data_IF_859284233396
#
_entry.id   IF_859284233396
#
_cell.length_a   1.000
_cell.length_b   1.000
_cell.length_c   1.000
_cell.angle_alpha   90.00
_cell.angle_beta   90.00
_cell.angle_gamma   90.00
#
_symmetry.space_group_name_H-M   'P 1'
#
loop_
_entity.id
_entity.type
_entity.pdbx_description
1 polymer ?
#
# COMPACT_ATOMS: atom_id res chain seq x y z
N UNK A 1 2.53 21.98 1.06
CA UNK A 1 3.96 20.96 1.59
C UNK A 1 3.64 19.88 0.38
N UNK A 2 2.81 18.84 0.81
CA UNK A 2 2.49 17.66 0.24
C UNK A 2 1.87 18.23 -1.30
N UNK A 3 0.86 18.88 -1.49
CA UNK A 3 0.18 18.55 -3.04
C UNK A 3 1.53 19.39 -3.59
N UNK A 4 2.15 20.64 -3.63
CA UNK A 4 3.15 21.52 -4.36
C UNK A 4 4.61 20.14 -4.58
N UNK A 5 4.88 19.02 -3.79
CA UNK A 5 5.90 18.46 -3.66
C UNK A 5 5.30 17.18 -5.00
N UNK A 6 4.29 16.58 -4.73
CA UNK A 6 3.40 15.52 -5.80
C UNK A 6 3.20 16.39 -7.09
N UNK A 7 2.85 17.81 -7.04
CA UNK A 7 2.85 18.09 -8.54
C UNK A 7 4.10 18.42 -9.06
N UNK A 8 5.00 19.15 -8.69
CA UNK A 8 6.68 19.26 -8.75
C UNK A 8 7.62 18.15 -8.98
N UNK A 9 6.76 16.87 -8.47
CA UNK A 9 7.75 15.59 -8.93
C UNK A 9 7.24 15.14 -10.22
N UNK A 10 6.21 15.50 -11.24
CA UNK A 10 5.60 14.78 -11.82
C UNK A 10 4.58 13.37 -11.61
N UNK A 11 4.17 13.72 -10.26
CA UNK A 11 3.26 12.32 -9.85
C UNK A 11 2.30 12.56 -10.54
N UNK A 12 1.57 13.24 -11.07
CA UNK A 12 0.27 13.42 -12.14
C UNK A 12 0.56 13.67 -13.26
N UNK A 13 1.91 13.00 -14.20
CA UNK A 13 1.55 12.60 -15.33
C UNK A 13 1.01 12.20 -15.86
N UNK A 14 0.33 12.15 -17.40
CA UNK A 14 -0.59 11.20 -17.68
C UNK A 14 -2.03 11.06 -17.01
N UNK A 15 -2.36 11.76 -16.09
CA UNK A 15 -3.54 11.42 -15.24
C UNK A 15 -4.92 12.64 -15.92
N UNK A 16 -3.98 13.93 -16.88
CA UNK A 16 -4.65 15.34 -17.07
C UNK A 16 -5.15 15.99 -15.84
N UNK A 17 -4.55 16.37 -15.01
CA UNK A 17 -5.17 17.06 -13.46
C UNK A 17 -4.49 18.53 -13.93
N UNK A 18 -5.06 19.42 -14.05
CA UNK A 18 -4.96 20.47 -14.14
C UNK A 18 -4.03 21.15 -12.37
N UNK A 19 -3.35 21.84 -12.72
CA UNK A 19 -2.23 22.44 -11.44
C UNK A 19 -3.19 23.13 -10.50
N UNK A 20 -4.28 23.98 -10.57
CA UNK A 20 -4.99 24.51 -9.70
C UNK A 20 -5.69 22.88 -8.94
N UNK A 21 -5.67 21.92 -9.36
CA UNK A 21 -6.69 20.85 -8.85
C UNK A 21 -5.36 20.14 -7.75
N UNK A 22 -4.55 19.90 -8.35
CA UNK A 22 -3.35 19.11 -8.29
C UNK A 22 -2.37 19.69 -7.14
N UNK A 23 -2.73 20.88 -6.78
CA UNK A 23 -2.24 22.01 -5.54
C UNK A 23 -3.59 21.73 -4.53
N UNK A 24 -4.68 21.32 -4.68
CA UNK A 24 -5.44 21.29 -4.01
C UNK A 24 -5.14 20.79 -2.34
N UNK A 25 -5.48 20.78 -1.28
CA UNK A 25 -4.61 20.65 0.11
C UNK A 25 -5.86 19.48 0.04
N UNK A 26 -4.79 18.11 0.15
CA UNK A 26 -5.12 16.41 0.22
C UNK A 26 -6.12 16.27 1.78
N UNK A 27 -7.14 15.76 1.33
CA UNK A 27 -8.50 15.42 2.20
C UNK A 27 -7.55 14.66 3.68
N UNK A 28 -7.57 14.97 4.68
CA UNK A 28 -6.59 14.14 5.50
C UNK A 28 -7.78 13.43 6.16
N UNK A 29 -7.83 12.10 6.31
CA UNK A 29 -8.80 11.29 6.94
C UNK A 29 -8.58 10.67 8.39
N UNK A 30 -9.26 10.38 8.99
CA UNK A 30 -8.38 9.89 10.18
C UNK A 30 -9.73 8.68 9.95
N UNK A 31 -9.22 7.24 10.04
CA UNK A 31 -10.15 6.25 10.18
C UNK A 31 -10.40 5.99 11.69
N UNK A 32 -11.66 6.12 12.86
CA UNK A 32 -11.18 5.11 14.19
C UNK A 32 -11.80 4.02 13.70
N UNK A 33 -11.61 3.56 15.08
CA UNK A 33 -12.52 1.97 15.56
C UNK A 33 -11.82 0.73 14.57
N UNK A 34 -10.68 0.98 14.06
CA UNK A 34 -10.11 -0.13 13.40
C UNK A 34 -8.99 -1.11 14.58
N UNK A 35 -9.16 -2.44 14.33
CA UNK A 35 -8.24 -3.56 15.43
C UNK A 35 -7.20 -2.57 15.40
N UNK A 36 -6.61 -2.56 16.76
CA UNK A 36 -5.55 -1.46 17.16
C UNK A 36 -4.20 -2.90 17.61
N UNK A 37 -3.37 -2.71 17.55
CA UNK A 37 -1.95 -4.12 18.10
C UNK A 37 -2.62 -3.82 19.38
N UNK A 38 -1.83 -4.77 20.26
CA UNK A 38 -1.65 -4.90 21.41
C UNK A 38 -0.08 -5.12 21.74
N UNK A 39 0.70 -5.18 20.74
CA UNK A 39 1.87 -6.07 21.35
C UNK A 39 2.99 -4.50 20.57
N UNK A 40 4.27 -4.83 20.92
CA UNK A 40 5.05 -3.92 20.03
C UNK A 40 6.05 -4.63 19.07
N UNK A 41 5.58 -5.55 18.40
CA UNK A 41 6.25 -6.24 16.88
C UNK A 41 5.51 -6.22 15.96
N UNK A 42 3.88 -6.32 15.93
CA UNK A 42 2.99 -6.75 14.88
C UNK A 42 2.60 -5.51 14.05
N UNK A 43 3.00 -3.96 14.17
CA UNK A 43 2.63 -3.20 13.54
C UNK A 43 2.69 -3.18 12.05
N UNK A 44 3.39 -3.75 11.24
CA UNK A 44 3.87 -3.82 9.71
C UNK A 44 2.30 -4.71 9.02
N UNK A 45 2.24 -5.66 10.14
CA UNK A 45 1.27 -6.54 9.47
C UNK A 45 0.01 -5.80 9.65
N UNK A 46 -0.24 -4.71 10.94
CA UNK A 46 -1.80 -4.38 10.89
C UNK A 46 -1.52 -3.34 9.84
N UNK A 47 -0.73 -2.39 9.32
CA UNK A 47 -0.72 -1.59 8.31
C UNK A 47 -0.84 -2.37 7.08
N UNK A 48 -0.27 -3.58 7.02
CA UNK A 48 -0.40 -4.61 5.62
C UNK A 48 -2.15 -4.69 5.40
N UNK A 49 -2.43 -5.17 6.35
CA UNK A 49 -4.17 -5.68 6.44
C UNK A 49 -4.97 -4.25 5.86
N UNK A 50 -4.37 -3.21 6.84
CA UNK A 50 -5.35 -2.08 6.57
C UNK A 50 -5.33 -1.34 5.12
N UNK A 51 -3.78 -1.58 4.47
CA UNK A 51 -3.87 -1.36 3.22
C UNK A 51 -4.72 -2.20 2.00
N UNK A 52 -4.84 -3.59 2.32
CA UNK A 52 -5.50 -4.42 1.58
C UNK A 52 -6.68 -4.51 1.68
N UNK A 53 -7.27 -4.07 3.06
CA UNK A 53 -9.01 -3.86 3.25
C UNK A 53 -9.18 -1.95 2.19
N UNK A 54 -8.52 -1.47 2.57
CA UNK A 54 -8.47 0.04 1.84
C UNK A 54 -8.56 -0.11 0.81
N UNK A 55 -7.72 -0.78 -0.52
CA UNK A 55 -7.51 -0.66 -1.21
C UNK A 55 -9.25 -1.82 -2.30
N UNK A 56 -9.12 -2.68 -1.36
CA UNK A 56 -10.29 -3.30 -1.94
C UNK A 56 -11.96 -2.55 -1.13
N UNK A 57 -11.55 -1.36 -0.60
CA UNK A 57 -13.06 -0.89 -0.31
C UNK A 57 -13.56 -1.15 0.86
N UNK A 58 -13.22 -2.22 1.61
CA UNK A 58 -13.94 -3.50 2.94
C UNK A 58 -13.67 -3.04 4.20
N UNK A 59 -13.03 -1.50 3.97
CA UNK A 59 -12.28 -1.61 5.80
C UNK A 59 -13.34 -1.81 6.57
N UNK A 60 -14.76 -1.56 6.53
CA UNK A 60 -16.35 -1.39 7.58
C UNK A 60 -16.25 -2.56 7.86
N UNK A 61 -15.69 -4.13 6.98
CA UNK A 61 -15.59 -4.84 7.10
C UNK A 61 -14.48 -5.91 7.56
N UNK A 62 -13.44 -4.92 8.08
CA UNK A 62 -12.47 -5.51 8.74
C UNK A 62 -12.33 -6.32 10.24
N UNK A 63 -12.22 -7.66 10.54
CA UNK A 63 -12.25 -7.94 11.58
C UNK A 63 -11.54 -7.24 12.53
N UNK A 64 -12.03 -7.19 13.59
CA UNK A 64 -11.61 -6.66 14.84
C UNK A 64 -10.59 -7.38 15.22
N UNK A 65 -10.90 -8.79 15.65
CA UNK A 65 -9.78 -9.50 16.13
C UNK A 65 -9.42 -10.30 14.73
N UNK A 66 -8.22 -10.90 14.29
CA UNK A 66 -7.58 -12.04 13.39
C UNK A 66 -6.57 -12.65 13.59
N UNK A 67 -6.10 -13.76 13.56
CA UNK A 67 -4.94 -14.95 13.75
C UNK A 67 -3.61 -14.29 13.21
N UNK A 68 -3.19 -13.01 13.86
CA UNK A 68 -1.87 -12.50 13.56
C UNK A 68 -0.45 -14.02 13.20
N UNK A 69 -0.95 -14.52 14.45
CA UNK A 69 0.14 -15.67 13.92
C UNK A 69 0.42 -16.29 12.50
N UNK A 70 -1.18 -16.40 11.98
CA UNK A 70 -1.36 -17.27 10.97
C UNK A 70 -1.07 -16.06 9.51
N UNK A 71 -1.43 -14.65 9.96
CA UNK A 71 -1.35 -13.81 8.71
C UNK A 71 0.01 -13.44 8.55
N UNK A 72 1.01 -13.38 9.68
CA UNK A 72 2.50 -13.80 9.03
C UNK A 72 3.12 -14.75 9.05
N UNK A 73 3.16 -15.96 8.86
CA UNK A 73 3.02 -16.88 8.48
C UNK A 73 3.15 -16.74 7.11
N UNK A 74 1.34 -16.56 6.47
CA UNK A 74 1.00 -16.24 5.09
C UNK A 74 1.73 -15.47 4.44
N UNK A 75 2.11 -14.14 5.31
CA UNK A 75 2.90 -13.10 4.48
C UNK A 75 4.49 -13.24 4.35
N UNK A 76 5.06 -14.10 5.37
CA UNK A 76 6.07 -14.42 4.97
C UNK A 76 6.49 -15.44 3.82
N UNK A 77 5.56 -16.53 3.81
CA UNK A 77 5.27 -17.24 2.67
C UNK A 77 5.66 -16.34 1.42
N UNK A 78 4.40 -15.50 1.25
CA UNK A 78 4.51 -14.87 0.22
C UNK A 78 5.60 -14.07 -0.39
N UNK A 79 6.08 -13.42 0.55
CA UNK A 79 7.60 -12.71 0.35
C UNK A 79 8.53 -13.76 -0.06
N UNK A 80 8.71 -14.84 0.48
CA UNK A 80 9.41 -15.98 0.10
C UNK A 80 9.52 -16.53 -1.05
N UNK A 81 8.28 -16.65 -1.79
CA UNK A 81 8.22 -17.00 -3.12
C UNK A 81 8.02 -15.60 -4.14
N UNK A 82 7.69 -15.11 -3.96
CA UNK A 82 7.93 -13.45 -4.47
C UNK A 82 9.72 -13.27 -4.82
N UNK A 83 10.40 -13.44 -3.69
CA UNK A 83 11.91 -13.48 -3.72
C UNK A 83 12.68 -14.58 -4.59
N UNK A 84 11.89 -15.42 -4.45
CA UNK A 84 12.62 -16.96 -5.32
C UNK A 84 12.15 -16.40 -7.07
N UNK A 85 11.00 -16.19 -6.96
CA UNK A 85 10.87 -15.46 -8.22
C UNK A 85 11.74 -14.45 -8.77
N UNK A 86 11.83 -13.81 -8.76
CA UNK A 86 13.13 -12.44 -8.32
C UNK A 86 14.00 -13.41 -8.66
N UNK A 87 14.41 -14.35 -8.30
CA UNK A 87 16.14 -14.86 -7.88
C UNK A 87 16.30 -15.86 -9.32
N UNK A 88 15.23 -16.54 -9.98
CA UNK A 88 14.69 -17.30 -10.98
C UNK A 88 14.74 -16.42 -12.15
N UNK A 89 14.30 -15.23 -12.81
CA UNK A 89 13.86 -14.85 -13.63
C UNK A 89 14.49 -13.81 -13.68
N UNK A 90 15.67 -13.49 -12.76
CA UNK A 90 16.60 -12.49 -12.91
C UNK A 90 16.12 -10.96 -13.10
N UNK A 91 15.07 -10.57 -12.40
CA UNK A 91 14.34 -9.24 -12.20
C UNK A 91 15.84 -8.36 -12.07
N UNK A 92 15.63 -7.48 -13.04
CA UNK A 92 17.35 -6.45 -12.13
C UNK A 92 16.27 -4.96 -11.96
N UNK A 93 15.03 -5.03 -11.18
CA UNK A 93 14.58 -4.07 -10.66
C UNK A 93 13.42 -4.47 -10.02
N UNK A 94 12.94 -3.91 -8.53
CA UNK A 94 11.80 -4.03 -8.18
C UNK A 94 10.54 -3.02 -9.35
N UNK A 95 10.85 -2.75 -9.94
CA UNK A 95 9.27 -2.07 -10.34
C UNK A 95 8.86 -3.40 -11.01
N UNK A 96 7.77 -3.99 -10.66
CA UNK A 96 6.88 -4.06 -11.09
C UNK A 96 5.75 -3.28 -12.50
N UNK A 97 5.93 -1.95 -12.66
CA UNK A 97 5.72 -1.21 -13.62
C UNK A 97 6.31 -1.68 -15.05
N UNK A 98 5.33 -2.66 -15.61
CA UNK A 98 5.99 -2.77 -17.16
C UNK A 98 5.27 -1.55 -17.76
N UNK A 99 6.23 -1.15 -18.37
CA UNK A 99 5.16 0.44 -19.45
C UNK A 99 4.30 -0.95 -20.60
N UNK A 100 3.00 -0.27 -20.24
CA UNK A 100 2.17 -0.60 -21.67
C UNK A 100 2.34 0.14 -22.88
N UNK A 101 3.11 -0.71 -23.16
CA UNK A 101 3.92 0.02 -24.65
C UNK A 101 3.90 -1.57 -25.80
N UNK A 102 3.02 -1.89 -26.48
CA UNK A 102 2.39 -1.38 -27.66
C UNK A 102 1.08 -1.53 -27.58
#
# INVERSE_FOLDING_TARGET
>A
MIPYLLFHTGFFEGKNIAEHEALKPLVVKMVPKLPQQKNDSDCGIYVIKYAEYFINKMLKEMPKIFNIAQVRKHLATQLYVYAKKKQVENYDTDNDWVPKDV
#
